data_IF_016473551142
#
_entry.id   IF_016473551142
#
_cell.length_a   1.000
_cell.length_b   1.000
_cell.length_c   1.000
_cell.angle_alpha   90.00
_cell.angle_beta   90.00
_cell.angle_gamma   90.00
#
_symmetry.space_group_name_H-M   'P 1'
#
loop_
_entity.id
_entity.type
_entity.pdbx_description
1 polymer ?
#
# COMPACT_ATOMS: atom_id res chain seq x y z
N UNK A 1 8.70 1.72 16.72
CA UNK A 1 8.45 0.83 15.18
C UNK A 1 8.32 1.61 14.09
N UNK A 2 9.20 1.51 13.49
CA UNK A 2 9.42 2.15 12.16
C UNK A 2 7.88 1.96 11.33
N UNK A 3 6.82 2.92 11.44
CA UNK A 3 6.16 2.34 10.27
C UNK A 3 6.30 2.96 8.99
N UNK A 4 6.37 2.63 7.86
CA UNK A 4 6.33 2.76 6.51
C UNK A 4 5.34 2.73 5.78
N UNK A 5 4.68 3.83 5.35
CA UNK A 5 3.89 4.24 4.48
C UNK A 5 4.16 3.93 3.14
N UNK A 6 3.64 3.34 2.08
CA UNK A 6 3.58 3.52 0.80
C UNK A 6 2.65 4.07 -0.51
N UNK A 7 3.26 4.91 -1.09
CA UNK A 7 2.79 5.50 -2.48
C UNK A 7 2.44 4.79 -3.55
N UNK A 8 1.83 4.82 -4.64
CA UNK A 8 2.01 4.51 -6.08
C UNK A 8 2.10 5.76 -6.77
N UNK A 9 3.21 5.46 -7.71
CA UNK A 9 3.91 6.32 -8.54
C UNK A 9 2.93 6.69 -9.59
N UNK A 10 1.79 5.75 -10.25
CA UNK A 10 1.14 6.04 -11.60
C UNK A 10 -0.69 6.25 -11.09
N UNK A 11 -0.72 6.86 -9.45
CA UNK A 11 -1.90 7.33 -9.33
C UNK A 11 -3.32 6.57 -9.57
N UNK A 12 -2.86 5.10 -9.35
CA UNK A 12 -3.63 4.04 -9.21
C UNK A 12 -4.42 4.36 -7.79
N UNK A 13 -3.30 4.48 -6.75
CA UNK A 13 -4.03 5.05 -5.23
C UNK A 13 -3.76 6.25 -4.94
N UNK A 14 -4.41 6.88 -4.71
CA UNK A 14 -4.06 8.09 -4.94
C UNK A 14 -3.83 8.22 -3.30
N UNK A 15 -3.77 8.15 -1.83
CA UNK A 15 -3.68 8.11 -1.21
C UNK A 15 -2.15 7.35 -0.40
N UNK A 16 -1.99 7.33 0.58
CA UNK A 16 -0.72 6.50 1.31
C UNK A 16 -1.22 5.42 1.48
N UNK A 17 -0.36 4.59 1.58
CA UNK A 17 -1.37 3.11 2.11
C UNK A 17 -0.34 2.02 3.02
N UNK A 18 -1.18 1.64 4.06
CA UNK A 18 -0.12 0.12 4.49
C UNK A 18 -0.50 -0.98 4.24
N UNK A 19 -0.05 -1.66 3.37
CA UNK A 19 -0.01 -2.97 2.91
C UNK A 19 -0.17 -4.22 4.35
N UNK A 20 -1.55 -5.03 4.60
CA UNK A 20 -1.35 -6.20 5.47
C UNK A 20 -2.07 -7.80 4.37
N UNK A 21 -1.19 -8.26 4.77
CA UNK A 21 -1.24 -9.52 3.82
C UNK A 21 -2.31 -10.38 4.73
N UNK A 22 -3.97 -11.12 4.22
CA UNK A 22 -4.72 -11.60 4.84
C UNK A 22 -4.92 -12.68 3.54
N UNK A 23 -4.24 -14.16 4.00
CA UNK A 23 -4.17 -15.26 3.46
C UNK A 23 -3.22 -15.08 1.88
N UNK A 24 -4.55 -14.83 0.93
CA UNK A 24 -4.18 -14.99 -0.41
C UNK A 24 -4.56 -13.09 -1.12
N UNK A 25 -4.84 -12.54 -0.10
CA UNK A 25 -5.16 -11.42 -0.20
C UNK A 25 -4.15 -9.99 0.46
N UNK A 26 -4.52 -8.97 0.00
CA UNK A 26 -4.05 -7.55 0.43
C UNK A 26 -4.62 -6.94 0.80
N UNK A 27 -4.82 -6.40 1.53
CA UNK A 27 -5.36 -5.46 2.47
C UNK A 27 -4.86 -3.96 2.44
N UNK A 28 -4.58 -2.95 1.70
CA UNK A 28 -4.46 -1.52 1.42
C UNK A 28 -5.18 -0.38 2.59
N UNK A 29 -5.09 -0.71 3.60
CA UNK A 29 -5.14 0.55 4.57
C UNK A 29 -4.76 2.02 4.16
N UNK A 30 -5.77 2.76 3.73
CA UNK A 30 -5.62 4.14 3.25
C UNK A 30 -5.16 5.02 4.47
N UNK A 31 -4.09 5.98 4.39
CA UNK A 31 -3.85 6.98 5.36
C UNK A 31 -5.37 8.07 5.49
N UNK A 32 -5.97 8.34 4.80
CA UNK A 32 -7.23 9.28 5.34
C UNK A 32 -8.52 8.44 5.22
N UNK A 33 -8.17 7.45 5.56
CA UNK A 33 -9.35 6.39 6.17
C UNK A 33 -10.24 5.27 4.86
N UNK A 34 -10.28 4.07 5.20
CA UNK A 34 -10.70 3.25 4.17
C UNK A 34 -9.56 1.96 3.95
N UNK A 35 -10.04 1.16 3.44
CA UNK A 35 -9.15 0.12 2.71
C UNK A 35 -9.57 -0.17 1.49
N UNK A 36 -8.69 -0.44 0.54
CA UNK A 36 -8.66 -1.28 -0.33
C UNK A 36 -8.04 -3.21 -0.32
N UNK A 37 -9.16 -3.57 -1.36
CA UNK A 37 -8.92 -4.67 -0.84
C UNK A 37 -8.23 -5.22 -2.40
N UNK A 38 -6.78 -6.10 -2.54
CA UNK A 38 -6.25 -6.38 -3.91
C UNK A 38 -6.12 -8.07 -3.48
N UNK A 39 -5.52 -8.60 -4.49
CA UNK A 39 -4.77 -10.20 -4.50
C UNK A 39 -3.31 -10.02 -4.72
N UNK A 40 -2.70 -11.22 -4.06
CA UNK A 40 -1.56 -10.82 -3.73
C UNK A 40 -0.45 -10.60 -5.25
N UNK A 41 -0.90 -11.43 -6.55
CA UNK A 41 -0.50 -11.03 -7.50
C UNK A 41 -0.39 -9.42 -8.22
N UNK A 42 -1.05 -8.56 -7.60
CA UNK A 42 -1.75 -7.19 -7.88
C UNK A 42 -0.30 -6.36 -7.25
N UNK A 43 0.07 -6.64 -5.79
CA UNK A 43 1.41 -6.32 -5.21
C UNK A 43 2.92 -6.89 -6.27
N UNK A 44 2.66 -7.93 -6.42
CA UNK A 44 3.86 -8.29 -7.00
C UNK A 44 3.82 -7.62 -8.89
N UNK A 45 3.18 -7.24 -9.48
CA UNK A 45 2.75 -6.49 -10.64
C UNK A 45 3.18 -5.01 -10.20
N UNK A 46 2.71 -4.39 -9.20
CA UNK A 46 3.05 -2.88 -8.94
C UNK A 46 4.22 -3.13 -8.42
N UNK A 47 5.23 -3.66 -8.07
CA UNK A 47 6.38 -4.03 -7.05
C UNK A 47 7.35 -2.69 -7.59
N UNK A 48 7.36 -1.93 -9.18
CA UNK A 48 7.99 -1.10 -9.24
C UNK A 48 7.12 0.24 -8.99
N UNK A 49 6.32 0.43 -9.03
CA UNK A 49 5.55 1.70 -9.15
C UNK A 49 5.03 1.90 -7.53
N UNK A 50 5.50 0.74 -6.79
CA UNK A 50 5.01 1.11 -5.16
C UNK A 50 6.72 1.82 -4.42
N UNK A 51 6.73 2.56 -3.95
CA UNK A 51 7.13 2.97 -2.83
C UNK A 51 7.28 3.34 -1.69
N UNK A 52 7.97 2.82 -0.67
CA UNK A 52 8.11 2.95 0.62
C UNK A 52 8.42 4.38 0.91
N UNK A 53 7.61 5.33 2.05
CA UNK A 53 7.91 6.28 2.29
C UNK A 53 7.75 6.39 3.89
N UNK A 54 8.91 6.62 4.54
CA UNK A 54 9.65 6.83 5.81
C UNK A 54 8.42 8.58 6.38
N UNK A 55 7.64 8.32 7.34
CA UNK A 55 7.38 8.97 7.89
C UNK A 55 8.08 10.06 8.89
N UNK A 56 8.22 11.21 8.99
CA UNK A 56 8.82 11.90 9.98
C UNK A 56 8.05 12.44 10.43
N UNK A 57 7.55 11.81 12.07
CA UNK A 57 6.71 12.78 12.93
C UNK A 57 7.50 13.59 13.47
#
# INVERSE_FOLDING_TARGET
>A
MNCYWHVHKKGEIEDLFYPIRIGDRLCLILKNGGALYRQMKWWQAQRENIIAVRQII
#
